data_IF_565312796869
#
_entry.id   IF_565312796869
#
_cell.length_a   1.000
_cell.length_b   1.000
_cell.length_c   1.000
_cell.angle_alpha   90.00
_cell.angle_beta   90.00
_cell.angle_gamma   90.00
#
_symmetry.space_group_name_H-M   'P 1'
#
loop_
_entity.id
_entity.type
_entity.pdbx_description
1 polymer ?
#
# COMPACT_ATOMS: atom_id res chain seq x y z
N UNK A 1 5.72 39.46 8.84
CA UNK A 1 4.72 38.72 8.81
C UNK A 1 5.40 37.18 8.78
N UNK A 2 5.72 35.99 9.62
CA UNK A 2 6.01 34.94 9.24
C UNK A 2 4.93 34.11 8.75
N UNK A 3 5.53 33.39 7.47
CA UNK A 3 4.93 32.09 6.69
C UNK A 3 5.06 30.80 7.40
N UNK A 4 3.88 30.73 8.13
CA UNK A 4 3.86 29.39 8.47
C UNK A 4 4.26 28.08 7.45
N UNK A 5 5.24 27.54 6.42
CA UNK A 5 5.10 26.43 5.99
C UNK A 5 4.48 25.58 6.65
N UNK A 6 3.36 24.98 6.31
CA UNK A 6 3.27 23.47 6.35
C UNK A 6 4.14 22.15 5.55
N UNK A 7 5.27 22.24 6.46
CA UNK A 7 6.08 20.88 5.47
C UNK A 7 5.51 19.82 5.97
N UNK A 8 4.65 19.50 4.07
CA UNK A 8 4.40 17.76 4.35
C UNK A 8 5.58 17.31 4.55
N UNK A 9 5.90 16.80 5.77
CA UNK A 9 7.13 15.89 6.42
C UNK A 9 7.05 14.39 5.18
N UNK A 10 7.72 14.81 4.73
CA UNK A 10 7.68 13.30 3.45
C UNK A 10 8.27 12.34 4.63
N UNK A 11 7.08 11.34 4.73
CA UNK A 11 7.72 10.34 5.87
C UNK A 11 8.24 8.86 4.31
N UNK A 12 9.14 8.46 4.17
CA UNK A 12 10.71 8.46 3.24
C UNK A 12 10.59 6.45 4.29
N UNK A 13 9.46 5.90 3.68
CA UNK A 13 9.65 4.37 3.97
C UNK A 13 10.49 3.77 2.29
N UNK A 14 12.04 3.72 3.60
CA UNK A 14 12.55 2.77 2.23
C UNK A 14 11.96 1.49 2.58
N UNK A 15 11.58 0.68 1.65
CA UNK A 15 10.77 -0.62 1.03
C UNK A 15 11.85 -1.36 0.94
N UNK A 16 11.91 -2.57 1.63
CA UNK A 16 13.20 -3.85 1.08
C UNK A 16 12.14 -5.16 1.13
N UNK A 17 11.02 -5.12 1.36
CA UNK A 17 10.13 -6.49 1.28
C UNK A 17 8.72 -6.68 0.93
N UNK A 18 8.26 -7.24 -0.01
CA UNK A 18 7.29 -7.79 -0.61
C UNK A 18 6.69 -8.44 -0.95
N UNK A 19 5.50 -8.98 -0.18
CA UNK A 19 4.39 -9.73 -0.22
C UNK A 19 3.21 -9.66 -0.83
N UNK A 20 2.58 -10.74 -1.72
CA UNK A 20 1.60 -10.46 -2.37
C UNK A 20 0.40 -11.51 -1.98
N UNK A 21 -0.89 -11.47 -1.24
CA UNK A 21 -1.79 -12.12 -1.39
C UNK A 21 -2.98 -11.78 -2.61
N UNK A 22 -3.05 -12.88 -3.33
CA UNK A 22 -3.63 -12.94 -4.72
C UNK A 22 -4.99 -12.96 -4.55
N UNK A 23 -5.26 -13.42 -3.03
CA UNK A 23 -6.93 -14.63 -3.20
C UNK A 23 -7.17 -13.65 -1.91
N UNK A 24 -7.28 -12.68 -1.24
CA UNK A 24 -7.89 -12.45 -0.23
C UNK A 24 -9.06 -11.93 0.00
N UNK A 25 -9.62 -12.15 1.19
CA UNK A 25 -11.34 -11.78 1.36
C UNK A 25 -12.17 -12.80 1.57
N UNK A 26 -13.37 -13.10 1.66
CA UNK A 26 -14.18 -13.76 1.90
C UNK A 26 -14.83 -14.23 0.39
N UNK A 27 -14.37 -14.04 -0.38
CA UNK A 27 -14.88 -13.94 -2.13
C UNK A 27 -13.79 -14.30 -2.83
N UNK A 28 -12.04 -14.28 -2.20
CA UNK A 28 -10.83 -14.42 -3.04
C UNK A 28 -10.29 -13.80 -3.90
N UNK A 29 -11.02 -12.66 -4.43
CA UNK A 29 -10.90 -11.90 -5.38
C UNK A 29 -10.47 -10.77 -4.86
N UNK A 30 -9.50 -10.62 -3.95
CA UNK A 30 -9.07 -9.39 -3.48
C UNK A 30 -7.58 -9.77 -3.97
N UNK A 31 -6.48 -8.89 -4.31
CA UNK A 31 -5.39 -8.51 -4.26
C UNK A 31 -4.67 -7.46 -3.70
N UNK A 32 -4.25 -8.43 -1.94
CA UNK A 32 -3.56 -7.48 -1.05
C UNK A 32 -2.24 -7.38 -1.29
N UNK A 33 -1.36 -6.62 -1.01
CA UNK A 33 0.27 -6.27 -0.66
C UNK A 33 0.50 -5.50 0.44
N UNK A 34 1.42 -6.26 0.83
CA UNK A 34 2.19 -5.63 2.12
C UNK A 34 3.68 -5.92 1.87
N UNK A 35 4.48 -4.15 2.25
CA UNK A 35 5.06 -3.32 1.72
C UNK A 35 5.94 -3.21 3.28
N UNK A 36 7.02 -4.27 3.69
CA UNK A 36 8.03 -3.78 4.48
C UNK A 36 9.63 -3.02 4.43
N UNK A 37 9.05 -2.07 5.52
CA UNK A 37 10.48 -1.15 5.36
C UNK A 37 11.77 -1.69 5.88
N UNK A 38 12.76 -0.93 6.16
CA UNK A 38 13.81 -0.98 6.61
C UNK A 38 13.91 -0.36 8.16
N UNK A 39 12.90 0.38 8.52
CA UNK A 39 12.41 0.71 9.81
C UNK A 39 11.39 0.03 10.46
N UNK A 40 11.00 -1.15 9.98
CA UNK A 40 9.95 -2.04 10.73
C UNK A 40 8.31 -1.77 10.40
N UNK A 41 8.62 -0.92 9.27
CA UNK A 41 6.94 0.02 9.55
C UNK A 41 6.69 -1.24 8.14
N UNK A 42 5.43 -1.64 8.55
CA UNK A 42 4.83 -2.43 7.33
C UNK A 42 3.46 -1.50 6.35
N UNK A 43 3.30 -1.40 5.65
CA UNK A 43 2.04 -0.90 4.57
C UNK A 43 1.63 -1.65 3.65
N UNK A 44 0.13 -2.04 4.18
CA UNK A 44 -0.96 -2.74 3.99
C UNK A 44 -2.01 -2.49 2.64
N UNK A 45 -1.86 -2.56 1.51
CA UNK A 45 -2.50 -1.82 0.07
C UNK A 45 -3.59 -3.07 -0.14
N UNK A 46 -4.47 -2.65 -0.76
CA UNK A 46 -5.43 -3.15 -1.24
C UNK A 46 -5.07 -2.82 -2.80
N UNK A 47 -5.24 -3.78 -3.66
CA UNK A 47 -5.17 -3.46 -5.13
C UNK A 47 -6.51 -3.69 -5.94
N UNK A 48 -7.31 -2.71 -6.33
CA UNK A 48 -8.50 -2.49 -7.22
C UNK A 48 -7.63 -2.41 -8.97
N UNK A 49 -7.98 -3.42 -9.67
CA UNK A 49 -7.85 -3.37 -10.69
C UNK A 49 -8.98 -2.89 -10.89
N UNK A 50 -9.13 -1.84 -11.98
CA UNK A 50 -10.38 -1.24 -12.50
C UNK A 50 -10.69 -2.12 -13.78
N UNK A 51 -11.10 -3.15 -13.14
CA UNK A 51 -12.26 -4.58 -14.68
C UNK A 51 -13.38 -3.89 -15.19
N UNK A 52 -13.46 -2.38 -15.23
CA UNK A 52 -14.57 -2.26 -16.40
C UNK A 52 -14.00 -2.73 -17.35
N UNK A 53 -15.37 -3.72 -17.75
CA UNK A 53 -15.74 -4.44 -19.26
C UNK A 53 -15.53 -3.72 -20.38
N UNK A 54 -14.61 -2.87 -20.28
CA UNK A 54 -14.28 -1.64 -21.56
C UNK A 54 -13.30 -2.25 -22.40
N UNK A 55 -13.99 -3.04 -23.91
CA UNK A 55 -13.11 -3.63 -24.51
C UNK A 55 -11.48 -3.09 -24.96
N UNK A 56 -10.93 -1.81 -24.33
CA UNK A 56 -10.21 -1.47 -24.84
C UNK A 56 -9.28 -1.33 -23.70
N UNK A 57 -7.77 -2.78 -24.33
CA UNK A 57 -6.86 -3.07 -23.50
C UNK A 57 -5.70 -1.48 -22.86
N UNK A 58 -6.54 -0.54 -23.77
CA UNK A 58 -5.79 0.70 -22.94
C UNK A 58 -5.77 1.74 -21.99
N UNK A 59 -6.57 1.01 -20.65
CA UNK A 59 -7.15 2.37 -19.63
C UNK A 59 -7.63 1.16 -18.45
N UNK A 60 -7.08 0.00 -18.00
CA UNK A 60 -6.86 -0.70 -17.12
C UNK A 60 -6.09 0.27 -16.10
N UNK A 61 -6.99 1.40 -15.24
CA UNK A 61 -6.28 2.21 -14.03
C UNK A 61 -6.16 0.96 -12.61
N UNK A 62 -5.13 0.47 -12.69
CA UNK A 62 -5.09 -0.41 -11.58
C UNK A 62 -4.73 1.11 -10.26
N UNK A 63 -5.73 1.12 -9.13
CA UNK A 63 -5.90 1.53 -8.31
C UNK A 63 -5.46 0.89 -7.06
N UNK A 64 -4.49 1.46 -6.00
CA UNK A 64 -3.82 1.28 -4.88
C UNK A 64 -4.62 1.86 -3.37
N UNK A 65 -4.92 1.07 -2.97
CA UNK A 65 -5.87 2.10 -1.67
C UNK A 65 -4.85 1.40 -0.04
N UNK A 66 -4.52 2.30 0.35
CA UNK A 66 -3.75 1.94 1.11
C UNK A 66 -5.06 1.85 2.43
N UNK A 67 -4.71 0.37 3.30
CA UNK A 67 -5.53 0.32 4.26
C UNK A 67 -5.13 0.04 5.57
N UNK A 68 -3.99 0.07 5.90
CA UNK A 68 -2.61 0.15 7.05
C UNK A 68 -1.72 0.69 7.07
N UNK A 69 -1.04 1.03 8.28
CA UNK A 69 -0.07 1.17 8.05
C UNK A 69 0.55 0.88 9.90
N UNK A 70 1.58 -0.29 9.75
CA UNK A 70 1.73 -0.63 11.25
C UNK A 70 3.31 -0.58 11.46
N UNK A 71 3.70 -0.68 12.88
CA UNK A 71 5.11 -1.37 13.12
C UNK A 71 4.70 -3.31 13.21
N UNK A 72 6.45 -3.58 12.84
CA UNK A 72 6.47 -4.42 13.42
C UNK A 72 6.40 -4.36 14.74
N UNK A 73 6.19 -5.39 15.79
CA UNK A 73 6.77 -6.00 17.13
C UNK A 73 7.80 -6.01 17.40
N UNK A 74 8.61 -4.66 18.06
CA UNK A 74 10.43 -5.18 18.76
C UNK A 74 10.63 -6.51 19.12
N UNK A 75 11.56 -6.98 18.13
CA UNK A 75 12.25 -7.95 18.14
C UNK A 75 13.10 -9.01 20.14
N UNK A 76 12.59 -7.40 20.57
CA UNK A 76 13.45 -7.11 21.62
C UNK A 76 12.23 -8.21 22.86
N UNK A 77 12.46 -10.07 22.34
CA UNK A 77 12.35 -10.50 23.79
C UNK A 77 13.13 -11.97 24.08
#
# INVERSE_FOLDING_TARGET
MYYNVTQSVILSYQLRKIVVDNAAGPGRNYTVVFLGSDSGTVLKFLIRANLSASSSPARASSHSLLLEEFETYPSDK
#
